data_IF_206223916069
#
_entry.id   IF_206223916069
#
_cell.length_a   1.000
_cell.length_b   1.000
_cell.length_c   1.000
_cell.angle_alpha   90.00
_cell.angle_beta   90.00
_cell.angle_gamma   90.00
#
_symmetry.space_group_name_H-M   'P 1'
#
loop_
_entity.id
_entity.type
_entity.pdbx_description
1 polymer ?
#
# COMPACT_ATOMS: atom_id res chain seq x y z
N UNK A 1 32.54 -42.38 -30.32
CA UNK A 1 32.49 -42.98 -29.10
C UNK A 1 33.21 -41.91 -28.07
N UNK A 2 32.69 -41.91 -26.95
CA UNK A 2 32.87 -41.26 -25.38
C UNK A 2 31.59 -41.42 -24.68
N UNK A 3 31.17 -41.77 -24.09
CA UNK A 3 30.17 -41.95 -23.20
C UNK A 3 30.70 -41.05 -21.57
N UNK A 4 29.50 -40.44 -21.59
CA UNK A 4 29.79 -39.37 -20.06
C UNK A 4 28.90 -40.24 -19.52
N UNK A 5 29.11 -40.54 -18.03
CA UNK A 5 27.91 -41.71 -17.32
C UNK A 5 27.03 -40.48 -16.32
N UNK A 6 25.95 -41.20 -16.14
CA UNK A 6 25.29 -40.27 -15.28
C UNK A 6 25.89 -40.73 -14.11
N UNK A 7 25.92 -39.88 -12.95
CA UNK A 7 26.03 -39.83 -11.36
C UNK A 7 25.00 -39.47 -10.44
N UNK A 8 23.89 -40.12 -10.71
CA UNK A 8 22.81 -39.89 -9.60
C UNK A 8 23.33 -40.13 -8.15
N UNK A 9 23.58 -40.08 -7.20
CA UNK A 9 23.38 -39.95 -5.73
C UNK A 9 22.36 -39.02 -5.21
N UNK A 10 21.49 -39.73 -4.68
CA UNK A 10 20.16 -39.50 -3.68
C UNK A 10 21.06 -38.82 -2.21
N UNK A 11 19.96 -37.80 -1.94
CA UNK A 11 19.42 -38.29 -0.94
C UNK A 11 18.09 -37.08 -0.62
N UNK A 12 16.73 -37.84 -0.59
CA UNK A 12 15.63 -37.32 -0.59
C UNK A 12 14.84 -37.73 1.21
N UNK A 13 14.43 -36.74 1.48
CA UNK A 13 13.85 -37.18 2.78
C UNK A 13 14.09 -36.86 4.17
N UNK A 14 13.52 -35.08 4.13
CA UNK A 14 13.61 -34.94 5.55
C UNK A 14 11.82 -33.83 5.47
N UNK A 15 10.92 -34.89 6.11
CA UNK A 15 9.34 -34.38 6.20
C UNK A 15 9.05 -34.89 7.83
N UNK A 16 9.44 -34.10 8.90
CA UNK A 16 8.65 -33.85 9.95
C UNK A 16 8.78 -32.14 9.88
N UNK A 17 7.58 -31.55 9.74
CA UNK A 17 6.05 -31.52 10.67
C UNK A 17 6.44 -31.22 12.15
N UNK A 18 7.04 -29.84 12.07
CA UNK A 18 6.86 -28.96 13.10
C UNK A 18 5.79 -27.24 12.63
N UNK A 19 4.45 -27.27 13.36
CA UNK A 19 3.71 -26.35 13.32
C UNK A 19 4.12 -25.40 14.14
N UNK A 20 4.36 -24.24 13.25
CA UNK A 20 4.71 -22.95 14.28
C UNK A 20 3.28 -22.65 15.73
N UNK A 21 3.98 -22.98 16.63
CA UNK A 21 3.47 -23.06 17.88
C UNK A 21 3.86 -21.76 18.71
N UNK A 22 3.50 -20.24 18.28
CA UNK A 22 3.40 -19.21 18.45
C UNK A 22 2.94 -19.12 20.29
N UNK A 23 3.97 -18.84 20.86
CA UNK A 23 3.19 -18.03 22.28
C UNK A 23 4.24 -19.04 23.46
N UNK A 24 5.15 -18.55 24.39
CA UNK A 24 5.25 -18.56 25.46
C UNK A 24 6.41 -17.36 25.75
N UNK A 25 6.57 -16.15 25.67
CA UNK A 25 7.84 -15.54 26.72
C UNK A 25 7.22 -15.44 28.07
N UNK A 26 8.22 -15.53 29.47
CA UNK A 26 7.64 -15.80 30.42
C UNK A 26 7.30 -14.33 31.13
N UNK A 27 6.12 -14.16 31.80
CA UNK A 27 5.83 -13.17 32.49
C UNK A 27 6.78 -12.66 33.48
N UNK A 28 7.51 -11.89 33.45
CA UNK A 28 7.64 -10.49 34.39
C UNK A 28 6.87 -10.08 34.93
N UNK A 29 6.64 -9.77 36.53
CA UNK A 29 6.06 -9.12 37.37
C UNK A 29 6.73 -7.96 37.31
N UNK A 30 6.03 -6.74 36.68
CA UNK A 30 5.23 -6.20 38.15
C UNK A 30 4.16 -4.81 37.89
N UNK A 31 3.35 -4.85 37.66
CA UNK A 31 1.89 -3.86 38.09
C UNK A 31 1.92 -2.81 38.77
N UNK A 32 2.44 -1.58 38.02
CA UNK A 32 2.56 -0.13 38.64
C UNK A 32 0.90 0.50 37.94
N UNK A 33 -0.02 -0.21 38.75
CA UNK A 33 -0.91 1.02 38.80
C UNK A 33 -0.69 2.87 39.19
N UNK A 34 -0.74 3.08 37.97
CA UNK A 34 -1.08 4.65 37.79
C UNK A 34 -2.19 4.90 37.45
N UNK A 35 -2.99 5.38 38.42
CA UNK A 35 -4.66 5.86 37.85
C UNK A 35 -3.93 6.94 37.74
N UNK A 36 -4.31 7.64 36.67
CA UNK A 36 -4.40 8.90 36.01
C UNK A 36 -6.29 9.44 36.29
N UNK A 37 -6.47 9.97 37.58
CA UNK A 37 -7.54 10.77 37.53
C UNK A 37 -7.44 11.74 36.29
N UNK A 38 -8.64 11.85 35.72
CA UNK A 38 -9.24 12.70 34.62
C UNK A 38 -10.47 12.95 35.31
N UNK A 39 -10.48 14.18 36.16
CA UNK A 39 -11.59 15.14 36.68
C UNK A 39 -12.54 16.02 35.59
N UNK A 40 -14.24 14.88 35.75
CA UNK A 40 -15.37 16.04 35.43
C UNK A 40 -15.48 16.83 34.10
N UNK A 41 -16.58 16.18 33.49
CA UNK A 41 -16.92 17.04 32.41
C UNK A 41 -18.00 17.91 32.75
N UNK A 42 -17.98 19.17 31.63
CA UNK A 42 -19.87 19.92 32.02
C UNK A 42 -20.58 19.42 30.99
N UNK A 43 -21.59 18.72 31.03
CA UNK A 43 -23.04 19.06 30.71
C UNK A 43 -23.41 20.57 30.93
N UNK A 44 -24.03 21.13 30.09
CA UNK A 44 -25.11 22.18 29.97
C UNK A 44 -24.99 22.63 28.64
N UNK A 45 -26.69 22.15 28.28
CA UNK A 45 -27.36 22.55 27.25
C UNK A 45 -27.25 23.77 25.78
N UNK A 46 -27.76 23.24 24.99
CA UNK A 46 -28.88 23.36 23.80
C UNK A 46 -29.82 23.72 24.26
N UNK A 47 -30.87 24.77 24.22
CA UNK A 47 -31.01 25.29 22.73
C UNK A 47 -31.24 27.11 22.49
N UNK A 48 -31.33 27.17 21.17
CA UNK A 48 -31.96 28.34 20.44
C UNK A 48 -31.72 28.30 19.31
N UNK A 49 -33.02 28.58 18.52
CA UNK A 49 -33.54 28.38 17.21
C UNK A 49 -33.11 29.40 16.22
N UNK A 50 -33.31 28.77 14.57
CA UNK A 50 -33.47 29.15 13.62
C UNK A 50 -32.98 30.67 13.24
N UNK A 51 -31.85 30.76 12.48
CA UNK A 51 -32.34 31.61 11.10
C UNK A 51 -31.74 30.93 9.96
N UNK A 52 -33.60 30.37 8.80
CA UNK A 52 -33.09 29.62 7.94
C UNK A 52 -32.93 30.67 6.51
N UNK A 53 -32.07 30.47 6.63
CA UNK A 53 -31.82 31.62 5.11
C UNK A 53 -31.50 30.37 4.05
N UNK A 54 -32.51 30.37 3.70
CA UNK A 54 -32.94 29.58 2.17
C UNK A 54 -31.70 29.96 0.84
N UNK A 55 -30.43 29.55 1.06
CA UNK A 55 -29.99 29.29 0.24
C UNK A 55 -29.71 28.32 -1.21
N UNK A 56 -30.36 28.17 -1.98
CA UNK A 56 -30.49 27.07 -3.09
C UNK A 56 -29.26 26.54 -2.93
N UNK A 57 -29.38 24.91 -2.41
CA UNK A 57 -27.94 24.51 -2.51
C UNK A 57 -27.46 24.28 -3.79
N UNK A 58 -25.94 24.74 -3.61
CA UNK A 58 -25.61 24.63 -5.15
C UNK A 58 -25.28 23.29 -5.63
N UNK A 59 -26.01 22.96 -7.00
CA UNK A 59 -26.07 22.08 -7.73
C UNK A 59 -24.35 21.70 -7.64
N UNK A 60 -24.27 20.75 -7.46
CA UNK A 60 -22.72 20.45 -7.55
C UNK A 60 -22.13 20.01 -9.10
N UNK A 61 -21.51 21.22 -8.92
CA UNK A 61 -20.97 21.31 -10.55
C UNK A 61 -19.76 20.63 -10.32
N UNK A 62 -19.95 19.61 -11.62
CA UNK A 62 -19.05 18.91 -12.37
C UNK A 62 -17.68 19.41 -11.88
N UNK A 63 -16.57 18.50 -11.15
CA UNK A 63 -15.38 18.79 -10.91
C UNK A 63 -14.80 19.62 -12.71
N UNK A 64 -14.28 20.68 -12.75
CA UNK A 64 -14.13 20.99 -13.82
C UNK A 64 -12.39 20.41 -14.45
N UNK A 65 -12.68 20.07 -15.69
CA UNK A 65 -11.34 18.77 -15.86
C UNK A 65 -10.12 18.95 -15.45
N UNK A 66 -9.66 20.07 -14.96
CA UNK A 66 -8.84 21.22 -14.23
C UNK A 66 -8.19 20.32 -12.95
N UNK A 67 -9.28 19.87 -12.08
CA UNK A 67 -9.70 19.43 -10.97
C UNK A 67 -9.79 17.73 -11.17
N UNK A 68 -10.03 16.90 -12.15
CA UNK A 68 -9.67 15.69 -12.73
C UNK A 68 -8.69 15.36 -12.97
N UNK A 69 -7.71 16.53 -13.38
CA UNK A 69 -6.17 16.40 -13.55
C UNK A 69 -5.34 17.25 -12.26
N UNK A 70 -5.89 16.99 -11.02
CA UNK A 70 -5.37 17.57 -9.79
C UNK A 70 -4.33 16.45 -9.22
N UNK A 71 -3.48 15.53 -10.10
CA UNK A 71 -2.90 14.48 -9.44
C UNK A 71 -1.31 14.96 -9.92
N UNK A 72 -0.80 15.25 -8.72
CA UNK A 72 0.43 15.44 -8.85
C UNK A 72 1.59 14.67 -9.88
N UNK A 73 2.31 15.21 -10.46
CA UNK A 73 3.12 14.60 -11.39
C UNK A 73 4.18 13.70 -10.74
N UNK A 74 4.12 12.21 -11.04
CA UNK A 74 4.98 11.29 -10.87
C UNK A 74 6.62 11.94 -11.06
N UNK A 75 7.65 11.84 -9.64
CA UNK A 75 8.84 12.55 -9.90
C UNK A 75 9.57 11.60 -9.18
N UNK A 76 10.70 10.96 -10.10
CA UNK A 76 11.51 9.98 -9.12
C UNK A 76 12.79 10.50 -9.53
N UNK A 77 12.98 11.74 -10.36
CA UNK A 77 14.12 12.33 -10.69
C UNK A 77 15.22 12.46 -9.55
N UNK A 78 15.16 12.98 -8.24
CA UNK A 78 16.17 13.29 -7.07
C UNK A 78 16.19 11.71 -6.42
N UNK A 79 15.47 10.90 -6.49
CA UNK A 79 15.52 9.72 -5.76
C UNK A 79 16.58 8.99 -5.45
N UNK A 80 17.01 8.36 -4.44
CA UNK A 80 18.63 7.78 -3.84
C UNK A 80 17.86 6.19 -3.66
N UNK A 81 18.57 4.94 -3.66
CA UNK A 81 18.14 3.99 -2.83
C UNK A 81 18.44 4.07 -1.71
N UNK A 82 17.04 4.08 -0.71
CA UNK A 82 17.41 3.73 0.22
C UNK A 82 16.99 2.28 0.74
N UNK A 83 17.73 1.45 2.33
CA UNK A 83 17.29 0.07 2.43
C UNK A 83 15.65 0.06 2.51
N UNK A 84 15.43 -0.91 1.92
CA UNK A 84 13.89 -1.84 1.66
C UNK A 84 13.15 -0.34 0.86
N UNK A 85 13.71 0.55 0.14
CA UNK A 85 13.34 1.26 -0.95
C UNK A 85 12.95 0.13 -2.55
N UNK A 86 12.31 0.61 -3.71
CA UNK A 86 12.34 -0.57 -4.73
C UNK A 86 13.33 -0.14 -5.75
N UNK A 87 13.35 1.35 -5.68
CA UNK A 87 15.07 1.51 -6.42
C UNK A 87 16.19 0.93 -5.85
N UNK A 88 16.41 0.63 -3.89
CA UNK A 88 17.35 -0.12 -3.76
C UNK A 88 17.09 -2.17 -4.26
N UNK A 89 15.49 -2.12 -3.88
CA UNK A 89 15.46 -3.62 -4.14
C UNK A 89 15.78 -4.33 -5.72
N UNK A 90 15.64 -3.06 -6.81
CA UNK A 90 15.32 -3.42 -8.33
C UNK A 90 16.09 -3.01 -8.94
N UNK A 91 16.87 -1.95 -8.85
CA UNK A 91 17.34 -0.61 -9.49
C UNK A 91 16.45 0.24 -9.93
N UNK A 92 16.98 1.18 -10.91
CA UNK A 92 16.52 2.48 -10.84
C UNK A 92 15.56 2.62 -12.37
N UNK A 93 16.24 1.39 -13.39
CA UNK A 93 15.14 1.15 -14.29
C UNK A 93 14.47 0.62 -14.34
N UNK A 94 14.37 -0.30 -13.55
CA UNK A 94 13.20 -1.64 -13.32
C UNK A 94 11.87 -1.06 -12.38
N UNK A 95 12.99 0.19 -11.39
CA UNK A 95 11.89 0.75 -10.82
C UNK A 95 11.00 1.67 -10.46
N UNK A 96 11.33 2.34 -11.89
CA UNK A 96 11.30 3.61 -12.67
C UNK A 96 10.17 2.74 -13.32
N UNK A 97 9.78 1.89 -14.14
CA UNK A 97 9.26 1.38 -14.93
C UNK A 97 8.18 0.50 -13.79
N UNK A 98 7.92 0.22 -12.95
CA UNK A 98 7.25 -0.45 -12.06
C UNK A 98 6.21 0.69 -11.49
N UNK A 99 6.52 1.70 -11.07
CA UNK A 99 6.48 3.06 -10.75
C UNK A 99 5.67 3.50 -11.35
N UNK A 100 5.87 3.77 -12.87
CA UNK A 100 5.20 4.73 -13.73
C UNK A 100 3.88 3.61 -14.36
N UNK A 101 3.89 2.26 -14.36
CA UNK A 101 3.02 1.50 -14.28
C UNK A 101 1.83 1.28 -13.53
N UNK A 102 2.16 1.15 -11.97
CA UNK A 102 1.22 1.65 -10.73
C UNK A 102 0.94 3.32 -11.08
N UNK A 103 1.33 4.04 -11.46
CA UNK A 103 0.88 5.14 -11.77
C UNK A 103 -0.39 5.15 -12.81
N UNK A 104 0.01 5.02 -13.90
CA UNK A 104 -0.81 5.20 -14.74
C UNK A 104 -2.27 3.92 -14.56
N UNK A 105 -1.81 3.06 -13.75
CA UNK A 105 -3.48 2.44 -13.46
C UNK A 105 -4.13 2.80 -12.00
N UNK A 106 -3.45 3.40 -11.08
CA UNK A 106 -4.01 3.82 -10.27
C UNK A 106 -4.80 4.51 -10.46
N UNK A 107 -6.41 4.40 -9.76
CA UNK A 107 -7.05 5.69 -9.57
C UNK A 107 -6.84 6.40 -8.73
N UNK A 108 -6.30 6.69 -7.24
CA UNK A 108 -5.84 7.48 -6.44
C UNK A 108 -5.43 8.68 -6.94
N UNK A 109 -5.55 10.48 -6.25
CA UNK A 109 -5.26 11.10 -6.39
C UNK A 109 -3.93 11.09 -6.26
N UNK A 110 -3.46 10.46 -5.06
CA UNK A 110 -1.50 10.81 -4.57
C UNK A 110 -0.91 9.05 -4.33
N UNK A 111 -1.27 8.21 -5.22
CA UNK A 111 -0.86 6.65 -5.17
C UNK A 111 0.60 6.85 -4.73
N UNK A 112 1.10 5.38 -4.01
CA UNK A 112 1.82 5.33 -3.15
C UNK A 112 3.06 4.38 -4.14
N UNK A 113 2.95 4.87 -5.81
CA UNK A 113 3.56 4.39 -6.93
C UNK A 113 5.34 5.20 -6.77
N UNK A 114 6.14 5.86 -6.08
CA UNK A 114 7.18 6.73 -5.92
C UNK A 114 8.03 5.32 -5.75
N UNK A 115 9.18 5.46 -6.22
CA UNK A 115 10.33 4.05 -6.19
C UNK A 115 10.57 4.36 -4.76
N UNK A 116 11.32 5.16 -3.77
CA UNK A 116 10.87 5.01 -2.52
C UNK A 116 10.67 4.39 -1.78
N UNK A 117 8.79 4.34 -1.97
CA UNK A 117 8.70 2.95 -1.15
C UNK A 117 9.00 1.40 -1.80
N UNK A 118 8.73 0.56 -0.80
CA UNK A 118 8.80 -0.72 -0.77
C UNK A 118 8.54 -1.10 -2.38
N UNK A 119 8.94 -1.86 -3.25
CA UNK A 119 8.35 -2.72 -4.41
C UNK A 119 7.15 -3.48 -3.80
N UNK A 120 6.55 -4.46 -2.89
CA UNK A 120 5.27 -4.62 -2.59
C UNK A 120 4.60 -3.63 -2.54
N UNK A 121 4.39 -2.38 -1.87
CA UNK A 121 3.84 -1.44 -1.88
C UNK A 121 3.07 -1.00 -3.20
N UNK A 122 4.50 -0.67 -3.89
CA UNK A 122 3.96 -0.14 -5.51
C UNK A 122 3.23 -1.48 -6.14
N UNK A 123 3.43 -2.84 -6.32
CA UNK A 123 2.90 -4.31 -6.74
C UNK A 123 1.60 -3.94 -6.33
N UNK A 124 1.00 -4.11 -5.12
CA UNK A 124 -0.03 -4.03 -4.32
C UNK A 124 -1.03 -2.81 -5.21
N UNK A 125 -0.66 -1.73 -5.13
CA UNK A 125 -1.40 -0.98 -5.83
C UNK A 125 -1.64 -0.47 -7.25
N UNK A 126 -0.70 -1.10 -8.35
CA UNK A 126 -0.59 -1.62 -9.35
C UNK A 126 -1.48 -2.68 -8.84
N UNK A 127 -1.62 -3.95 -8.77
CA UNK A 127 -2.75 -4.79 -8.83
C UNK A 127 -4.48 -4.00 -8.81
N UNK A 128 -4.62 -3.59 -7.11
CA UNK A 128 -5.50 -2.89 -7.03
C UNK A 128 -5.87 -1.96 -8.40
N UNK A 129 -4.99 -1.32 -8.87
CA UNK A 129 -5.54 -0.40 -10.34
C UNK A 129 -6.12 -1.26 -11.42
N UNK A 130 -5.28 -2.38 -11.60
CA UNK A 130 -5.48 -3.34 -12.69
C UNK A 130 -6.61 -4.15 -12.26
N UNK A 131 -7.18 -3.85 -11.40
CA UNK A 131 -8.74 -4.87 -11.04
C UNK A 131 -9.73 -3.65 -10.56
N UNK A 132 -9.62 -2.53 -10.93
CA UNK A 132 -10.39 -1.24 -10.91
C UNK A 132 -10.97 -0.63 -12.42
N UNK A 133 -12.42 -1.33 -12.16
CA UNK A 133 -13.24 -0.51 -13.11
C UNK A 133 -13.33 -1.69 -14.62
N UNK A 134 -13.45 -1.35 -15.24
CA UNK A 134 -13.50 -2.44 -16.69
C UNK A 134 -12.37 -3.01 -17.07
N UNK A 135 -12.13 -4.23 -16.84
CA UNK A 135 -10.32 -4.77 -16.76
C UNK A 135 -10.31 -5.29 -18.42
N UNK A 136 -11.08 -5.24 -19.46
CA UNK A 136 -11.17 -5.76 -20.68
C UNK A 136 -10.42 -5.35 -21.52
N UNK A 137 -9.71 -3.97 -21.22
CA UNK A 137 -9.07 -3.17 -21.67
C UNK A 137 -7.56 -2.84 -21.14
N UNK A 138 -7.35 -3.81 -19.92
CA UNK A 138 -6.13 -3.72 -19.35
C UNK A 138 -4.55 -4.10 -20.15
N UNK A 139 -3.73 -3.35 -19.64
CA UNK A 139 -2.87 -3.26 -19.96
C UNK A 139 -1.80 -4.80 -20.54
N UNK A 140 -1.12 -5.50 -21.02
CA UNK A 140 -0.50 -6.99 -20.61
C UNK A 140 0.33 -7.00 -19.68
N UNK A 141 1.17 -6.03 -18.73
CA UNK A 141 1.50 -6.10 -17.49
C UNK A 141 0.63 -6.04 -16.29
N UNK A 142 -0.90 -6.19 -16.64
CA UNK A 142 -1.60 -6.34 -15.16
C UNK A 142 -1.90 -8.49 -15.31
N UNK A 143 -1.41 -8.92 -16.76
CA UNK A 143 -1.42 -10.00 -16.51
C UNK A 143 -1.20 -10.92 -15.48
N UNK A 144 -0.05 -10.39 -14.70
CA UNK A 144 0.90 -11.04 -13.58
C UNK A 144 1.17 -9.93 -12.16
N UNK A 145 0.07 -9.67 -11.95
CA UNK A 145 0.20 -8.46 -10.71
C UNK A 145 -0.84 -9.34 -9.40
#
# INVERSE_FOLDING_TARGET
MRKVKWATVLTAAMLLAACDEQGREPAGPEATDEAVTQPAAPTEAAPSAAAAESDAAPTPTPPDAEYANSRPPLDNSGAQPTEGSCLAQLGREKAEALSEQCYAMSPATRPPCNVQNSCERIRKELKRGCEFGDTSDNPAYCDGV
#
